data_IF_295866907301
#
_entry.id   IF_295866907301
#
_cell.length_a   1.000
_cell.length_b   1.000
_cell.length_c   1.000
_cell.angle_alpha   90.00
_cell.angle_beta   90.00
_cell.angle_gamma   90.00
#
_symmetry.space_group_name_H-M   'P 1'
#
loop_
_entity.id
_entity.type
_entity.pdbx_description
1 polymer ?
#
# COMPACT_ATOMS: atom_id res chain seq x y z
N UNK A 1 -27.67 -22.00 -36.68
CA UNK A 1 -26.74 -20.93 -36.28
C UNK A 1 -26.19 -20.85 -34.86
N UNK A 2 -24.53 -21.23 -34.85
CA UNK A 2 -24.37 -21.57 -33.83
C UNK A 2 -23.17 -20.41 -33.59
N UNK A 3 -23.86 -19.94 -32.31
CA UNK A 3 -22.95 -18.98 -31.64
C UNK A 3 -21.65 -19.09 -31.50
N UNK A 4 -20.51 -18.63 -31.47
CA UNK A 4 -19.22 -18.83 -31.19
C UNK A 4 -19.01 -17.85 -29.92
N UNK A 5 -18.86 -18.63 -28.37
CA UNK A 5 -18.48 -17.68 -27.68
C UNK A 5 -16.96 -17.13 -27.45
N UNK A 6 -16.91 -16.30 -27.57
CA UNK A 6 -15.74 -15.39 -27.69
C UNK A 6 -15.05 -15.45 -26.45
N UNK A 7 -14.40 -16.31 -26.00
CA UNK A 7 -13.46 -16.36 -24.79
C UNK A 7 -12.74 -15.13 -24.65
N UNK A 8 -13.22 -14.15 -23.85
CA UNK A 8 -11.85 -12.93 -24.09
C UNK A 8 -11.00 -13.57 -22.93
N UNK A 9 -9.41 -13.91 -23.55
CA UNK A 9 -8.53 -14.14 -22.37
C UNK A 9 -7.93 -13.05 -21.58
N UNK A 10 -8.12 -12.55 -20.08
CA UNK A 10 -7.82 -11.07 -19.92
C UNK A 10 -5.65 -12.02 -19.92
N UNK A 11 -5.26 -11.06 -20.08
CA UNK A 11 -3.65 -11.07 -20.64
C UNK A 11 -3.46 -11.20 -18.83
N UNK A 12 -2.97 -11.93 -18.40
CA UNK A 12 -1.88 -12.14 -17.08
C UNK A 12 -1.03 -11.48 -17.38
N UNK A 13 -0.82 -10.23 -16.82
CA UNK A 13 -0.02 -9.28 -16.49
C UNK A 13 1.02 -10.14 -16.05
N UNK A 14 1.83 -10.68 -16.90
CA UNK A 14 3.64 -11.11 -16.33
C UNK A 14 3.81 -10.12 -15.55
N UNK A 15 4.09 -10.04 -14.40
CA UNK A 15 4.48 -9.00 -13.60
C UNK A 15 5.92 -9.62 -13.85
N UNK A 16 7.25 -9.80 -14.37
CA UNK A 16 8.46 -9.22 -14.60
C UNK A 16 8.73 -8.26 -13.46
N UNK A 17 9.81 -8.37 -12.84
CA UNK A 17 10.30 -6.98 -11.97
C UNK A 17 10.87 -5.97 -12.41
N UNK A 18 10.13 -5.75 -13.48
CA UNK A 18 10.15 -3.98 -14.62
C UNK A 18 10.78 -3.30 -13.76
N UNK A 19 10.65 -1.70 -14.31
CA UNK A 19 10.95 -0.54 -14.03
C UNK A 19 9.53 -0.32 -12.66
N UNK A 20 10.67 1.23 -12.36
CA UNK A 20 9.59 1.97 -11.14
C UNK A 20 8.40 2.45 -11.57
N UNK A 21 7.72 2.22 -11.62
CA UNK A 21 6.13 2.90 -11.91
C UNK A 21 5.54 4.06 -10.70
N UNK A 22 5.24 4.89 -11.39
CA UNK A 22 4.45 6.64 -10.73
C UNK A 22 3.40 7.10 -11.09
N UNK A 23 2.34 7.24 -10.31
CA UNK A 23 1.34 8.00 -10.64
C UNK A 23 1.45 9.04 -9.56
N UNK A 24 0.64 9.85 -9.70
CA UNK A 24 0.67 11.60 -9.21
C UNK A 24 -0.90 11.44 -9.04
N UNK A 25 -1.68 11.61 -7.86
CA UNK A 25 -3.18 11.88 -7.84
C UNK A 25 -3.70 13.39 -8.23
N UNK A 26 -4.91 13.22 -9.08
CA UNK A 26 -5.19 13.92 -9.89
C UNK A 26 -5.75 15.79 -9.25
N UNK A 27 -6.28 14.79 -7.85
CA UNK A 27 -6.68 16.71 -7.03
C UNK A 27 -5.40 16.49 -6.07
N UNK A 28 -4.92 17.85 -6.26
CA UNK A 28 -4.09 18.39 -5.21
C UNK A 28 -5.27 18.97 -4.10
N UNK A 29 -5.17 18.42 -3.36
CA UNK A 29 -5.49 18.86 -1.54
C UNK A 29 -4.59 20.09 -1.43
N UNK A 30 -5.08 21.08 -1.19
CA UNK A 30 -4.85 22.10 -0.90
C UNK A 30 -3.18 21.79 0.20
N UNK A 31 -2.21 22.57 0.10
CA UNK A 31 -1.30 22.57 1.15
C UNK A 31 -0.90 21.53 2.11
N UNK A 32 -1.09 20.16 1.78
CA UNK A 32 -0.50 18.88 1.76
C UNK A 32 -0.45 18.17 1.17
N UNK A 33 0.66 18.15 1.08
CA UNK A 33 1.62 16.69 -0.12
C UNK A 33 0.11 15.34 0.32
N UNK A 34 0.35 14.73 -0.74
CA UNK A 34 -0.80 13.91 -1.03
C UNK A 34 0.11 12.17 -0.24
N UNK A 35 -0.87 11.36 0.57
CA UNK A 35 -0.32 10.76 1.32
C UNK A 35 0.11 9.56 0.21
N UNK A 36 1.46 9.42 0.53
CA UNK A 36 2.62 8.09 -0.40
C UNK A 36 1.69 6.83 -0.16
N UNK A 37 1.75 6.03 -1.30
CA UNK A 37 1.77 4.63 -0.76
C UNK A 37 3.12 3.83 -1.77
N UNK A 38 4.07 3.24 -1.12
CA UNK A 38 4.82 2.54 -1.97
C UNK A 38 4.44 0.43 -1.77
N UNK A 39 4.89 0.35 -2.72
CA UNK A 39 4.19 -1.12 -3.13
C UNK A 39 4.76 -1.78 -4.15
N UNK A 40 4.78 -3.06 -4.22
CA UNK A 40 5.09 -4.03 -5.16
C UNK A 40 3.74 -4.62 -5.78
N UNK A 41 4.32 -5.74 -6.61
CA UNK A 41 3.37 -6.35 -8.01
C UNK A 41 2.05 -5.82 -7.81
N UNK A 42 1.17 -5.93 -6.58
CA UNK A 42 -0.16 -6.08 -6.32
C UNK A 42 -0.50 -4.83 -6.50
N UNK A 43 0.18 -3.45 -5.52
CA UNK A 43 0.13 -2.74 -6.11
C UNK A 43 -0.09 -1.42 -7.58
N UNK A 44 0.48 -2.14 -8.26
CA UNK A 44 1.35 -2.56 -9.88
C UNK A 44 -0.34 -2.07 -10.54
N UNK A 45 -0.66 -3.48 -10.06
CA UNK A 45 -1.86 -3.65 -11.35
C UNK A 45 -2.92 -2.18 -10.39
N UNK A 46 -3.46 -2.30 -9.39
CA UNK A 46 -4.48 -1.27 -8.66
C UNK A 46 -4.20 0.55 -8.61
N UNK A 47 -2.82 0.58 -9.40
CA UNK A 47 -2.04 1.89 -9.32
C UNK A 47 -3.23 3.08 -9.91
N UNK A 48 -3.63 3.11 -11.14
CA UNK A 48 -4.89 4.16 -11.65
C UNK A 48 -6.22 4.06 -10.65
N UNK A 49 -6.45 3.27 -9.72
CA UNK A 49 -7.52 3.39 -8.91
C UNK A 49 -7.18 3.86 -7.70
N UNK A 50 -5.95 3.51 -6.98
CA UNK A 50 -5.12 4.15 -5.85
C UNK A 50 -5.16 5.96 -6.03
N UNK A 51 -4.55 6.33 -6.82
CA UNK A 51 -4.31 7.62 -7.80
C UNK A 51 -5.63 7.98 -7.50
N UNK A 52 -6.49 7.80 -8.14
CA UNK A 52 -7.97 8.41 -7.45
C UNK A 52 -8.28 8.85 -6.68
N UNK A 53 -8.33 7.82 -5.57
CA UNK A 53 -8.62 7.97 -4.08
C UNK A 53 -7.27 9.39 -3.37
N UNK A 54 -6.67 9.72 -3.83
CA UNK A 54 -5.93 10.79 -4.03
C UNK A 54 -4.51 10.41 -3.27
N UNK A 55 -4.10 9.13 -3.60
CA UNK A 55 -2.66 9.22 -3.24
C UNK A 55 -1.81 9.22 -4.04
N UNK A 56 -0.09 9.93 -4.22
CA UNK A 56 1.09 9.27 -4.75
C UNK A 56 1.46 7.80 -4.90
N UNK A 57 1.27 7.20 -5.72
CA UNK A 57 1.18 6.03 -5.80
C UNK A 57 2.95 5.20 -6.54
N UNK A 58 3.90 4.53 -5.97
CA UNK A 58 5.18 4.10 -6.36
C UNK A 58 4.89 2.63 -5.80
N UNK A 59 5.25 2.40 -7.23
CA UNK A 59 5.06 0.62 -7.10
C UNK A 59 5.92 0.38 -8.33
N UNK A 60 7.06 -1.46 -7.67
CA UNK A 60 7.56 -2.16 -8.91
C UNK A 60 7.33 -3.55 -8.54
N UNK A 61 6.83 -4.17 -9.60
CA UNK A 61 7.23 -6.14 -9.46
C UNK A 61 8.36 -6.36 -8.28
N UNK A 62 8.27 -7.70 -7.77
CA UNK A 62 9.00 -8.04 -6.91
C UNK A 62 9.97 -7.22 -5.60
N UNK A 63 9.43 -5.98 -5.47
CA UNK A 63 9.76 -5.35 -4.73
C UNK A 63 9.91 -5.92 -3.16
N UNK A 64 11.01 -5.50 -2.71
CA UNK A 64 10.89 -6.02 -1.48
C UNK A 64 11.11 -4.76 -0.51
N UNK A 65 11.12 -4.79 0.86
CA UNK A 65 11.37 -4.30 2.16
C UNK A 65 12.91 -2.97 2.00
N UNK A 66 13.71 -3.32 1.41
CA UNK A 66 14.96 -2.75 1.50
C UNK A 66 14.92 -1.99 0.43
N UNK A 67 14.22 -2.27 -0.64
CA UNK A 67 14.08 -1.20 -2.08
C UNK A 67 13.32 -0.06 -1.25
N UNK A 68 11.82 -0.55 -0.66
CA UNK A 68 10.82 0.79 -0.68
C UNK A 68 11.50 1.20 0.66
N UNK A 69 12.28 1.25 1.53
CA UNK A 69 13.20 1.72 2.50
C UNK A 69 13.63 2.75 1.84
N UNK A 70 14.72 2.11 1.02
CA UNK A 70 15.53 3.24 0.37
C UNK A 70 14.68 4.35 -0.29
N UNK A 71 13.50 4.27 -0.78
CA UNK A 71 13.07 4.98 -1.79
C UNK A 71 12.41 5.72 -0.43
N UNK A 72 11.56 5.76 -0.09
CA UNK A 72 11.42 6.47 1.48
C UNK A 72 12.63 7.26 2.14
N UNK A 73 13.41 6.99 2.25
CA UNK A 73 14.93 7.55 2.97
C UNK A 73 15.46 8.48 1.79
N UNK A 74 15.14 7.95 0.43
CA UNK A 74 15.67 9.28 -0.78
C UNK A 74 14.39 10.65 -0.41
N UNK A 75 13.44 9.98 -0.26
CA UNK A 75 12.29 11.31 -0.18
C UNK A 75 12.76 11.55 0.71
N UNK A 76 13.04 11.44 2.35
CA UNK A 76 12.83 11.70 3.77
C UNK A 76 14.48 12.92 3.38
N UNK A 77 15.07 12.22 2.58
CA UNK A 77 16.48 13.41 2.20
C UNK A 77 16.27 14.75 1.58
N UNK A 78 15.30 14.37 0.73
CA UNK A 78 14.82 15.45 -0.29
C UNK A 78 13.21 16.52 0.75
N UNK A 79 13.57 16.38 1.71
CA UNK A 79 12.13 16.97 2.34
C UNK A 79 10.46 16.39 1.49
N UNK A 80 10.80 15.62 0.74
CA UNK A 80 9.46 15.56 0.22
C UNK A 80 8.84 14.14 0.39
N UNK A 81 8.60 13.51 1.86
CA UNK A 81 7.96 12.97 2.58
C UNK A 81 6.82 13.08 2.78
N UNK A 82 5.60 12.65 2.62
CA UNK A 82 4.19 13.37 2.97
C UNK A 82 4.03 12.65 4.38
N UNK A 83 2.97 13.29 5.32
CA UNK A 83 2.59 12.89 6.70
C UNK A 83 2.33 11.77 6.90
N UNK A 84 1.59 11.32 5.84
CA UNK A 84 0.91 9.68 5.63
C UNK A 84 1.42 9.10 4.53
N UNK A 85 2.26 8.00 4.97
CA UNK A 85 3.02 7.31 4.42
C UNK A 85 2.61 5.40 4.71
N UNK A 86 2.19 4.51 3.28
CA UNK A 86 1.12 3.69 3.06
C UNK A 86 2.36 2.80 2.56
N UNK A 87 3.22 1.45 3.29
CA UNK A 87 3.54 0.15 2.63
C UNK A 87 2.52 -0.91 2.20
N UNK A 88 2.94 -1.17 1.21
CA UNK A 88 2.31 -2.15 0.69
C UNK A 88 3.27 -3.52 0.29
N UNK A 89 4.04 -3.45 1.27
CA UNK A 89 5.16 -4.66 0.97
C UNK A 89 5.25 -6.19 1.57
N UNK A 90 5.93 -7.29 1.13
CA UNK A 90 5.72 -8.34 1.73
C UNK A 90 5.48 -9.18 1.13
N UNK A 91 4.42 -9.20 -0.28
CA UNK A 91 4.42 -10.85 -1.33
C UNK A 91 5.56 -11.37 -1.47
N UNK A 92 7.15 -10.80 -1.73
CA UNK A 92 7.81 -11.09 -2.14
C UNK A 92 8.74 -11.59 -1.40
N UNK A 93 9.07 -10.90 -0.47
CA UNK A 93 9.96 -11.19 0.89
C UNK A 93 9.46 -11.10 2.36
N UNK A 94 9.67 -12.31 3.37
CA UNK A 94 9.97 -11.56 4.09
C UNK A 94 9.79 -10.44 5.22
N UNK A 95 9.12 -9.92 6.51
CA UNK A 95 9.10 -8.83 6.83
C UNK A 95 9.59 -8.78 8.17
N UNK A 96 11.14 -8.70 8.41
CA UNK A 96 11.66 -8.62 9.55
C UNK A 96 11.20 -7.30 10.94
N UNK A 97 10.93 -7.38 12.07
CA UNK A 97 11.16 -6.53 12.72
C UNK A 97 12.01 -5.64 12.76
N UNK A 98 13.26 -5.62 12.01
CA UNK A 98 14.57 -4.70 11.82
C UNK A 98 13.44 -3.95 10.74
N UNK A 99 13.28 -4.66 9.46
CA UNK A 99 12.58 -3.55 8.54
C UNK A 99 11.13 -2.76 9.17
N UNK A 100 10.53 -3.42 9.75
CA UNK A 100 9.51 -1.91 10.73
C UNK A 100 10.05 -1.11 11.43
N UNK A 101 11.28 -1.59 12.15
CA UNK A 101 12.30 -0.50 13.14
C UNK A 101 12.41 0.48 12.03
N UNK A 102 12.91 0.04 10.95
CA UNK A 102 13.77 1.17 10.25
C UNK A 102 12.80 2.09 9.49
N UNK A 103 11.45 1.81 9.09
CA UNK A 103 10.63 2.46 8.67
C UNK A 103 10.05 3.58 9.46
N UNK A 104 10.11 3.49 10.69
CA UNK A 104 9.52 3.96 11.48
C UNK A 104 10.89 5.46 12.06
N UNK A 105 11.69 4.61 11.80
CA UNK A 105 13.25 5.77 11.85
C UNK A 105 13.13 6.82 10.51
N UNK A 106 12.63 6.18 9.48
CA UNK A 106 12.57 7.12 8.22
C UNK A 106 11.43 7.97 8.50
N UNK A 107 9.92 7.21 8.80
CA UNK A 107 9.23 8.44 8.79
C UNK A 107 8.87 8.86 9.97
N UNK A 108 9.72 8.87 11.34
CA UNK A 108 9.97 9.38 12.02
C UNK A 108 8.65 9.92 12.83
N UNK A 109 8.33 10.20 14.26
CA UNK A 109 7.14 10.82 15.05
C UNK A 109 6.22 11.69 14.62
N UNK A 110 6.67 12.84 13.58
CA UNK A 110 5.68 12.98 13.00
C UNK A 110 4.71 12.74 11.38
N UNK A 111 4.97 11.80 11.47
CA UNK A 111 4.23 11.15 10.34
C UNK A 111 3.69 9.53 10.55
N UNK A 112 2.49 8.98 9.88
CA UNK A 112 1.91 8.31 10.18
C UNK A 112 1.99 7.24 9.32
N UNK A 113 2.40 5.81 10.05
CA UNK A 113 3.15 4.56 8.97
C UNK A 113 2.15 3.96 8.94
N UNK A 114 0.80 3.65 7.92
CA UNK A 114 0.55 3.00 7.73
C UNK A 114 1.26 1.30 7.18
N UNK A 115 0.86 0.24 7.78
CA UNK A 115 1.60 -1.11 6.85
C UNK A 115 0.14 -1.72 6.80
N UNK A 116 0.27 -2.50 5.23
CA UNK A 116 -0.57 -3.45 4.74
C UNK A 116 -0.12 -4.63 5.21
N UNK A 117 -1.39 -5.80 5.74
CA UNK A 117 -1.02 -7.01 5.64
C UNK A 117 -1.16 -7.36 4.81
N UNK A 118 0.18 -8.09 4.14
CA UNK A 118 0.67 -8.72 2.99
C UNK A 118 -0.25 -10.45 2.72
N UNK A 119 -0.88 -10.78 1.85
CA UNK A 119 -1.19 -11.99 1.16
C UNK A 119 -0.12 -12.77 1.13
N UNK A 120 -0.16 -13.75 1.69
CA UNK A 120 1.14 -14.88 0.80
C UNK A 120 0.88 -15.73 0.07
N UNK A 121 1.47 -16.84 -0.14
CA UNK A 121 1.22 -17.99 -1.21
C UNK A 121 0.22 -18.43 -0.54
N UNK A 122 -0.86 -19.13 -1.23
CA UNK A 122 -2.00 -19.29 -1.00
C UNK A 122 -3.10 -18.40 -0.72
N UNK A 123 -3.13 -17.67 -0.69
CA UNK A 123 -4.16 -16.45 -0.58
C UNK A 123 -4.32 -16.01 0.81
N UNK A 124 -3.49 -16.57 1.83
CA UNK A 124 -3.72 -16.44 3.26
C UNK A 124 -2.78 -15.43 4.00
N UNK A 125 -2.78 -15.01 5.19
CA UNK A 125 -1.97 -13.95 6.13
C UNK A 125 -1.27 -15.40 6.95
N UNK A 126 0.64 -14.86 6.38
CA UNK A 126 1.24 -16.03 7.41
C UNK A 126 1.69 -15.24 8.75
N UNK A 127 2.93 -15.23 8.10
CA UNK A 127 4.17 -14.92 9.39
C UNK A 127 4.06 -13.35 9.14
N UNK A 128 4.33 -12.72 7.76
CA UNK A 128 4.27 -11.70 7.74
C UNK A 128 3.22 -10.73 7.89
N UNK A 129 1.85 -11.22 7.87
CA UNK A 129 0.62 -10.62 8.34
C UNK A 129 0.54 -10.57 10.11
N UNK A 130 1.26 -11.54 10.43
CA UNK A 130 1.09 -11.51 11.93
C UNK A 130 2.43 -10.50 12.59
N UNK A 131 3.33 -10.11 11.95
CA UNK A 131 4.40 -9.01 11.92
C UNK A 131 4.03 -8.02 12.10
N UNK A 132 3.36 -7.23 10.94
CA UNK A 132 2.24 -6.33 10.88
C UNK A 132 1.52 -6.11 11.88
N UNK A 133 0.80 -7.36 12.15
CA UNK A 133 -0.30 -7.04 13.46
C UNK A 133 0.63 -7.04 14.77
N UNK A 134 1.55 -7.46 14.60
CA UNK A 134 1.95 -7.28 16.17
C UNK A 134 3.06 -5.64 16.09
N UNK A 135 3.59 -5.41 14.59
CA UNK A 135 3.85 -3.93 14.86
C UNK A 135 2.82 -2.73 15.70
N UNK A 136 1.37 -2.90 15.01
CA UNK A 136 0.60 -2.23 15.79
C UNK A 136 0.19 -2.41 16.70
N UNK A 137 0.48 -3.36 17.28
CA UNK A 137 0.13 -3.51 18.92
C UNK A 137 1.42 -3.11 19.61
N UNK A 138 2.55 -2.95 19.45
CA UNK A 138 3.70 -2.35 19.70
C UNK A 138 4.14 -1.07 20.17
N UNK A 139 4.05 -0.17 18.77
CA UNK A 139 3.69 1.09 18.44
C UNK A 139 2.36 1.29 17.88
N UNK A 140 1.55 1.71 18.91
CA UNK A 140 0.13 2.02 18.33
C UNK A 140 -0.04 3.57 18.05
N UNK A 141 0.70 4.47 18.31
CA UNK A 141 1.12 5.70 18.08
C UNK A 141 1.37 6.37 16.83
N UNK A 142 2.10 5.20 16.49
CA UNK A 142 2.67 5.42 15.35
C UNK A 142 2.62 4.64 13.95
N UNK A 143 2.16 3.03 14.59
CA UNK A 143 1.66 2.39 13.06
C UNK A 143 -0.22 2.13 12.97
N UNK A 144 -0.15 2.61 11.72
CA UNK A 144 -1.87 1.92 11.74
C UNK A 144 -1.56 0.44 10.20
N UNK A 145 -2.37 -0.46 11.15
CA UNK A 145 -2.09 -1.80 10.45
C UNK A 145 -3.38 -1.64 9.66
N UNK A 146 -3.12 -1.76 8.11
CA UNK A 146 -4.29 -1.89 7.00
C UNK A 146 -4.27 -3.29 7.43
N UNK A 147 -5.29 -4.21 7.55
CA UNK A 147 -5.12 -5.46 7.73
C UNK A 147 -6.29 -5.83 6.49
N UNK A 148 -5.47 -6.31 5.47
CA UNK A 148 -5.74 -6.24 3.84
C UNK A 148 -6.11 -7.66 4.11
N UNK A 149 -5.54 -8.68 4.60
CA UNK A 149 -5.61 -10.42 4.60
C UNK A 149 -7.27 -10.70 5.53
N UNK A 150 -7.65 -9.80 7.03
CA UNK A 150 -8.62 -10.12 7.05
C UNK A 150 -9.82 -9.18 6.44
N UNK A 151 -9.83 -7.80 6.09
CA UNK A 151 -10.79 -7.13 4.87
C UNK A 151 -11.19 -8.70 4.07
N UNK A 152 -10.11 -9.02 3.47
CA UNK A 152 -10.57 -9.58 2.21
C UNK A 152 -11.02 -11.13 2.15
N UNK A 153 -10.90 -11.71 3.72
CA UNK A 153 -11.11 -13.04 3.72
C UNK A 153 -12.08 -13.84 3.41
N UNK A 154 -12.94 -12.93 2.86
CA UNK A 154 -14.52 -13.40 2.30
C UNK A 154 -14.62 -12.95 0.39
N UNK A 155 -13.94 -12.91 0.22
CA UNK A 155 -13.62 -11.79 -1.20
C UNK A 155 -12.55 -12.66 -1.67
N UNK A 156 -12.89 -13.76 -2.12
CA UNK A 156 -12.08 -14.67 -3.03
C UNK A 156 -11.82 -14.33 -4.77
N UNK A 157 -12.98 -13.58 -4.91
CA UNK A 157 -13.24 -13.22 -6.27
C UNK A 157 -12.73 -11.63 -6.65
N UNK A 158 -11.72 -11.25 -5.71
CA UNK A 158 -10.80 -10.04 -5.87
C UNK A 158 -9.70 -10.42 -6.26
N UNK A 159 -9.22 -11.43 -6.33
CA UNK A 159 -7.69 -12.13 -6.61
C UNK A 159 -7.83 -12.91 -7.58
N UNK A 160 -6.74 -13.15 -8.24
CA UNK A 160 -6.12 -13.92 -9.26
C UNK A 160 -6.30 -15.51 -8.79
N UNK A 161 -6.16 -16.65 -9.71
CA UNK A 161 -5.88 -18.01 -8.99
C UNK A 161 -5.23 -18.26 -8.35
N UNK A 162 -3.89 -16.95 -7.98
CA UNK A 162 -2.64 -17.47 -7.06
C UNK A 162 -2.98 -16.75 -5.63
N UNK A 163 -4.13 -16.15 -6.01
CA UNK A 163 -4.79 -15.55 -4.48
C UNK A 163 -4.15 -14.49 -3.95
N UNK A 164 -3.27 -13.56 -4.74
CA UNK A 164 -2.20 -12.57 -4.08
C UNK A 164 -2.87 -11.16 -4.94
N UNK A 165 -2.55 -11.41 -6.55
CA UNK A 165 -2.81 -10.87 -7.34
C UNK A 165 -4.31 -10.02 -7.58
N UNK A 166 -4.60 -8.91 -8.03
CA UNK A 166 -6.22 -8.50 -7.65
C UNK A 166 -6.66 -8.55 -9.38
N UNK A 167 -8.10 -8.87 -9.24
CA UNK A 167 -8.81 -8.73 -10.14
C UNK A 167 -8.97 -7.25 -10.55
N UNK A 168 -9.69 -6.88 -11.70
CA UNK A 168 -10.65 -5.78 -11.74
C UNK A 168 -11.43 -5.21 -10.48
N UNK A 169 -12.25 -6.22 -10.06
CA UNK A 169 -12.77 -5.55 -9.01
C UNK A 169 -12.18 -5.67 -7.47
N UNK A 170 -11.10 -6.43 -7.37
CA UNK A 170 -10.08 -6.08 -6.37
C UNK A 170 -9.17 -5.11 -6.37
N UNK A 171 -8.84 -4.40 -7.20
CA UNK A 171 -8.59 -3.44 -7.86
C UNK A 171 -9.38 -2.06 -7.06
N UNK A 172 -10.25 -2.50 -7.43
CA UNK A 172 -11.28 -1.31 -6.74
C UNK A 172 -11.81 -1.75 -5.60
N UNK A 173 -11.87 -2.46 -5.27
CA UNK A 173 -11.98 -2.66 -3.40
C UNK A 173 -11.08 -2.18 -2.82
N UNK A 174 -9.30 -2.74 -3.39
CA UNK A 174 -8.15 -2.25 -2.90
C UNK A 174 -8.18 -0.87 -2.42
N UNK A 175 -8.14 0.03 -3.90
CA UNK A 175 -8.59 1.59 -3.62
C UNK A 175 -9.69 2.15 -2.33
N UNK A 176 -10.72 1.54 -2.32
CA UNK A 176 -11.47 1.70 -1.47
C UNK A 176 -11.31 1.62 -0.17
N UNK A 177 -10.71 0.45 -0.27
CA UNK A 177 -9.90 -0.07 1.19
C UNK A 177 -8.74 1.14 2.28
N UNK A 178 -8.21 1.07 0.81
CA UNK A 178 -7.05 2.58 1.50
C UNK A 178 -7.73 3.93 1.84
N UNK A 179 -9.05 4.42 0.97
CA UNK A 179 -9.56 5.45 1.40
C UNK A 179 -9.83 5.27 2.71
N UNK A 180 -10.26 4.61 3.45
CA UNK A 180 -10.56 4.92 4.71
C UNK A 180 -9.27 5.23 5.47
N UNK A 181 -8.22 5.09 5.43
CA UNK A 181 -6.80 5.37 6.15
C UNK A 181 -6.84 6.65 6.21
N UNK A 182 -7.04 7.38 5.10
CA UNK A 182 -6.98 8.99 4.67
C UNK A 182 -7.95 9.94 5.33
N UNK A 183 -9.18 9.09 6.05
CA UNK A 183 -10.52 9.72 6.50
C UNK A 183 -9.92 9.58 8.18
N UNK A 184 -9.12 8.95 8.04
CA UNK A 184 -8.45 8.42 10.00
C UNK A 184 -7.55 9.31 10.03
N UNK A 185 -6.38 9.55 9.17
CA UNK A 185 -5.50 10.62 9.45
C UNK A 185 -5.99 11.46 9.28
N UNK A 186 -6.58 12.01 8.64
CA UNK A 186 -7.12 13.48 8.46
C UNK A 186 -7.84 13.80 9.73
N UNK A 187 -7.71 13.36 10.55
CA UNK A 187 -8.40 13.56 12.11
C UNK A 187 -6.79 13.82 12.93
N UNK A 188 -5.77 13.47 12.74
CA UNK A 188 -4.46 14.14 13.15
C UNK A 188 -4.09 15.39 13.59
N UNK A 189 -4.20 16.32 14.08
CA UNK A 189 -4.02 17.69 14.12
C UNK A 189 -2.36 17.68 13.61
N UNK A 190 -2.56 19.00 12.46
CA UNK A 190 -1.58 19.00 12.09
C UNK A 190 -0.09 19.47 13.06
N UNK A 191 1.14 18.90 13.72
CA UNK A 191 1.44 19.48 14.35
C UNK A 191 2.77 20.17 14.08
N UNK A 192 2.60 21.15 12.54
CA UNK A 192 3.63 21.60 12.33
C UNK A 192 2.70 23.32 11.77
N UNK A 193 1.78 23.22 11.89
CA UNK A 193 0.68 24.92 12.62
C UNK A 193 0.54 25.29 13.82
N UNK A 194 1.47 25.97 14.45
CA UNK A 194 0.59 26.81 15.72
C UNK A 194 -1.02 26.72 15.59
N UNK A 195 -1.76 26.61 16.30
CA UNK A 195 -2.99 27.20 16.42
C UNK A 195 -3.01 28.59 16.10
N UNK A 196 -3.56 29.13 15.28
CA UNK A 196 -3.72 30.90 15.22
C UNK A 196 -4.56 31.37 16.45
N UNK A 197 -4.36 31.56 17.72
CA UNK A 197 -5.16 32.00 18.57
C UNK A 197 -5.30 33.20 18.24
#
# INVERSE_FOLDING_TARGET
>A
MSLAALSASVPVANAGCGGVQRVQPKKHLSDNRAPLIVGDSVLLGAMPNVAREGFEVNARGCRGWGEGLAYLRARRHAHTLPKLVVLQLGTNWSITRTDIRKALDITGQRRVLAIMTPREVGGFGGSDAAAVRAAGKRYPDQVVVLDWVKHTRYRGDWFAPDGIHLTFKGMTGFARFLRSVTTFVGGVPDADHPSAT
#
